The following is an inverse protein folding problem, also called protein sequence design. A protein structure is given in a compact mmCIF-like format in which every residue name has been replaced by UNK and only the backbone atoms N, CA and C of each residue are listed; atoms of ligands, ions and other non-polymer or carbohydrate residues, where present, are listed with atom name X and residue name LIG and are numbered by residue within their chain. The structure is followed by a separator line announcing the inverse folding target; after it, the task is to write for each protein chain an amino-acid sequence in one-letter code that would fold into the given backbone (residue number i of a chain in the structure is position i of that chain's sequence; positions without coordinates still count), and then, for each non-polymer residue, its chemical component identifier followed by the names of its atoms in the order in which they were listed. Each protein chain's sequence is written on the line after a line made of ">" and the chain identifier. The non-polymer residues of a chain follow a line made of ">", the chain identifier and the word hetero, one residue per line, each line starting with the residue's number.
data_IF_043637340975
#
_entry.id   IF_043637340975
#
_cell.length_a   1.000
_cell.length_b   1.000
_cell.length_c   1.000
_cell.angle_alpha   90.00
_cell.angle_beta   90.00
_cell.angle_gamma   90.00
#
_symmetry.space_group_name_H-M   'P 1'
#
loop_
_entity.id
_entity.type
_entity.pdbx_description
1 polymer ?
#
# COMPACT_ATOMS: atom_id res chain seq x y z
N UNK A 1 -8.77 31.26 -35.13
CA UNK A 1 -9.24 29.68 -34.66
C UNK A 1 -10.08 30.35 -33.02
N UNK A 2 -11.19 30.12 -33.52
CA UNK A 2 -11.47 30.40 -31.90
C UNK A 2 -11.97 28.82 -31.09
N UNK A 3 -10.92 28.91 -29.56
CA UNK A 3 -11.41 28.09 -28.70
C UNK A 3 -13.02 28.43 -28.19
N UNK A 4 -13.67 27.00 -27.82
CA UNK A 4 -14.83 27.25 -27.40
C UNK A 4 -14.41 26.46 -26.28
N UNK A 5 -14.37 27.37 -25.25
CA UNK A 5 -14.49 26.82 -24.00
C UNK A 5 -15.80 26.54 -23.64
N UNK A 6 -15.94 25.78 -23.46
CA UNK A 6 -16.99 24.49 -22.86
C UNK A 6 -17.40 24.76 -21.21
N UNK A 7 -18.63 24.00 -20.79
CA UNK A 7 -19.18 24.79 -19.61
C UNK A 7 -18.72 24.05 -18.70
N UNK A 8 -17.55 24.96 -17.83
CA UNK A 8 -17.05 23.98 -16.87
C UNK A 8 -18.18 23.94 -15.75
N UNK A 9 -18.93 23.15 -15.97
CA UNK A 9 -19.70 22.85 -14.34
C UNK A 9 -18.97 22.48 -13.25
N UNK A 10 -18.91 23.26 -12.33
CA UNK A 10 -17.66 23.19 -11.58
C UNK A 10 -18.70 22.54 -10.54
N UNK A 11 -18.86 20.88 -10.84
CA UNK A 11 -19.29 19.66 -9.91
C UNK A 11 -18.61 19.80 -8.59
N UNK A 12 -18.95 20.04 -6.94
CA UNK A 12 -18.23 20.76 -6.01
C UNK A 12 -18.15 18.90 -5.76
N UNK A 13 -16.97 18.33 -6.32
CA UNK A 13 -16.60 17.06 -5.55
C UNK A 13 -16.34 17.56 -3.66
N UNK A 14 -16.63 16.27 -3.27
CA UNK A 14 -16.22 16.09 -1.65
C UNK A 14 -14.97 15.54 -1.60
N UNK A 15 -13.99 15.70 -1.47
CA UNK A 15 -13.00 14.53 -1.73
C UNK A 15 -12.62 14.23 -0.14
N UNK A 16 -12.93 12.70 0.72
CA UNK A 16 -12.67 12.71 1.97
C UNK A 16 -12.07 11.31 2.27
N UNK A 17 -10.83 12.28 3.44
CA UNK A 17 -9.44 11.13 3.59
C UNK A 17 -10.06 9.90 4.11
N UNK A 18 -9.75 8.57 4.12
CA UNK A 18 -9.95 7.45 4.74
C UNK A 18 -8.81 7.05 5.64
N UNK A 19 -8.57 8.14 6.63
CA UNK A 19 -8.15 7.96 7.79
C UNK A 19 -8.86 8.40 8.65
N UNK A 20 -8.92 6.96 9.88
CA UNK A 20 -9.70 7.74 10.90
C UNK A 20 -8.28 8.26 12.22
N UNK A 21 -8.39 9.09 12.90
CA UNK A 21 -7.50 9.60 13.93
C UNK A 21 -7.51 8.61 14.87
N UNK A 22 -6.68 8.15 15.75
CA UNK A 22 -6.59 7.54 16.44
C UNK A 22 -7.37 7.78 17.96
N UNK A 23 -7.56 8.69 18.32
CA UNK A 23 -8.05 9.57 19.58
C UNK A 23 -9.92 9.62 18.47
N UNK A 24 -10.35 10.36 17.93
CA UNK A 24 -11.59 9.84 17.79
C UNK A 24 -11.69 8.29 17.83
N UNK A 25 -11.05 7.20 17.35
CA UNK A 25 -11.48 5.98 17.57
C UNK A 25 -11.58 5.77 19.27
N UNK A 26 -10.83 5.47 19.86
CA UNK A 26 -10.33 5.52 21.20
C UNK A 26 -11.76 6.42 21.98
N UNK A 27 -11.84 7.66 21.54
CA UNK A 27 -13.05 8.24 21.94
C UNK A 27 -14.99 7.68 21.74
N UNK A 28 -14.56 7.30 20.81
CA UNK A 28 -16.47 6.59 20.10
C UNK A 28 -16.09 5.36 20.66
N UNK A 29 -14.78 4.34 20.82
CA UNK A 29 -15.12 3.28 22.21
C UNK A 29 -15.08 3.56 23.23
N UNK A 30 -14.72 4.50 23.94
CA UNK A 30 -14.67 5.08 25.32
C UNK A 30 -16.45 5.31 25.51
N UNK A 31 -17.13 5.56 24.56
CA UNK A 31 -18.69 6.78 24.98
C UNK A 31 -19.13 5.31 24.76
N UNK A 32 -18.94 4.08 23.73
CA UNK A 32 -19.57 2.73 24.19
C UNK A 32 -19.44 1.59 24.96
N UNK A 33 -18.34 1.91 25.81
CA UNK A 33 -17.86 0.62 26.84
C UNK A 33 -18.35 1.21 28.35
N UNK A 34 -18.28 3.01 27.69
CA UNK A 34 -18.56 3.65 29.28
C UNK A 34 -16.91 3.44 30.52
N UNK A 35 -16.10 2.56 29.59
CA UNK A 35 -14.46 2.17 30.32
C UNK A 35 -13.74 3.85 30.34
N UNK A 36 -13.01 3.74 31.06
CA UNK A 36 -11.82 5.10 31.66
C UNK A 36 -10.34 4.17 30.68
N UNK A 37 -10.83 2.84 30.52
CA UNK A 37 -9.32 2.45 29.42
C UNK A 37 -8.78 3.34 28.45
N UNK A 38 -7.37 3.73 28.49
CA UNK A 38 -6.48 4.47 27.15
C UNK A 38 -6.10 3.53 25.96
N UNK A 39 -6.33 2.57 26.02
CA UNK A 39 -6.09 1.24 24.98
C UNK A 39 -7.18 0.97 24.04
N UNK A 40 -6.90 0.90 22.62
CA UNK A 40 -8.34 0.33 22.02
C UNK A 40 -8.23 -1.21 22.01
N UNK A 41 -7.69 -1.73 22.33
CA UNK A 41 -7.28 -3.50 22.64
C UNK A 41 -8.59 -3.88 23.93
N UNK A 42 -8.27 -3.34 25.18
CA UNK A 42 -9.28 -3.20 26.46
C UNK A 42 -10.79 -2.64 25.92
N UNK A 43 -11.22 -1.73 25.28
CA UNK A 43 -12.66 -1.70 24.21
C UNK A 43 -13.09 -2.56 23.27
N UNK A 44 -11.79 -2.72 22.36
CA UNK A 44 -12.25 -4.40 21.77
C UNK A 44 -12.94 -5.74 22.58
N UNK A 45 -11.85 -5.61 23.11
CA UNK A 45 -11.92 -7.51 24.27
C UNK A 45 -13.33 -7.03 25.07
N UNK A 46 -13.67 -5.32 25.44
CA UNK A 46 -15.02 -5.54 25.97
C UNK A 46 -16.04 -5.38 25.39
N UNK A 47 -15.95 -5.02 24.01
CA UNK A 47 -17.45 -4.67 23.55
C UNK A 47 -17.50 -6.44 22.25
N UNK A 48 -16.92 -6.79 21.82
CA UNK A 48 -16.62 -8.18 20.93
C UNK A 48 -15.76 -9.50 21.97
N UNK A 49 -14.96 -9.67 23.03
CA UNK A 49 -14.82 -10.96 23.77
C UNK A 49 -14.05 -11.59 23.11
N UNK A 50 -14.50 -12.78 22.21
CA UNK A 50 -13.80 -13.51 21.58
C UNK A 50 -13.72 -13.70 20.11
N UNK A 51 -14.60 -12.68 19.95
CA UNK A 51 -14.86 -12.43 18.26
C UNK A 51 -14.21 -10.80 18.01
N UNK A 52 -13.30 -10.23 19.34
CA UNK A 52 -12.10 -9.70 18.72
C UNK A 52 -10.95 -9.80 18.01
N UNK A 53 -10.24 -9.49 17.37
CA UNK A 53 -9.01 -9.47 16.63
C UNK A 53 -8.22 -10.62 17.40
N UNK A 54 -7.69 -11.46 16.99
CA UNK A 54 -6.52 -12.18 17.38
C UNK A 54 -5.39 -11.61 17.99
N UNK A 55 -4.98 -10.52 17.57
CA UNK A 55 -3.90 -9.59 17.67
C UNK A 55 -4.37 -8.69 19.05
N UNK A 56 -5.19 -8.66 19.70
CA UNK A 56 -6.16 -7.81 21.09
C UNK A 56 -6.38 -8.76 21.90
N UNK A 57 -6.55 -10.31 21.57
CA UNK A 57 -6.12 -11.04 22.35
C UNK A 57 -5.06 -11.84 22.88
N UNK A 58 -5.04 -12.33 24.15
CA UNK A 58 -3.51 -13.09 24.46
C UNK A 58 -3.30 -14.18 23.68
N UNK A 59 -3.38 -14.40 22.18
CA UNK A 59 -3.23 -15.48 21.33
C UNK A 59 -1.56 -15.86 21.18
N UNK A 60 -0.62 -16.94 21.53
CA UNK A 60 0.65 -16.97 21.17
C UNK A 60 0.48 -17.29 20.29
N UNK A 61 2.19 -16.20 20.08
CA UNK A 61 2.52 -16.25 18.90
C UNK A 61 2.85 -17.41 17.73
N UNK A 62 2.77 -18.04 17.85
CA UNK A 62 2.79 -19.52 17.55
C UNK A 62 1.80 -20.22 16.91
N UNK A 63 0.42 -19.91 16.84
CA UNK A 63 -0.44 -19.72 16.22
C UNK A 63 -0.38 -18.89 15.10
N UNK A 64 -0.21 -17.53 15.15
CA UNK A 64 -0.15 -16.57 14.26
C UNK A 64 0.71 -17.74 12.47
N UNK A 65 1.75 -17.38 13.68
CA UNK A 65 3.22 -18.81 12.60
C UNK A 65 2.29 -19.83 11.58
N UNK A 66 1.36 -20.63 12.13
CA UNK A 66 0.94 -21.24 11.69
C UNK A 66 -0.38 -21.24 10.43
N UNK A 67 -1.07 -19.67 10.70
CA UNK A 67 -1.20 -19.38 9.24
C UNK A 67 -0.46 -19.82 8.11
N UNK A 68 -0.82 -20.42 7.16
CA UNK A 68 -0.32 -20.68 6.20
C UNK A 68 0.58 -19.65 4.95
N UNK A 69 1.58 -19.38 4.41
CA UNK A 69 2.75 -18.36 3.67
C UNK A 69 1.52 -18.72 2.44
N UNK A 70 0.64 -17.84 2.33
CA UNK A 70 -0.09 -17.84 1.45
C UNK A 70 0.66 -17.18 0.08
N UNK A 71 -0.01 -17.43 -1.17
CA UNK A 71 0.38 -16.89 -2.27
C UNK A 71 -0.22 -15.47 -2.72
N UNK A 72 -1.00 -15.18 -2.18
CA UNK A 72 -1.89 -13.97 -2.06
C UNK A 72 -0.97 -12.83 -2.63
N UNK A 73 -1.69 -12.04 -3.30
CA UNK A 73 -0.96 -10.20 -3.88
C UNK A 73 -2.14 -9.58 -3.01
N UNK A 74 -1.56 -8.39 -2.54
CA UNK A 74 -2.09 -7.32 -1.78
C UNK A 74 -1.86 -6.34 -2.48
N UNK A 75 -2.82 -5.40 -3.17
CA UNK A 75 -3.44 -3.95 -3.90
C UNK A 75 -3.68 -2.99 -2.70
N UNK A 76 -2.79 -2.45 -2.44
CA UNK A 76 -3.12 -1.07 -1.77
C UNK A 76 -3.76 0.08 -2.24
N UNK A 77 -4.59 0.86 -1.81
CA UNK A 77 -5.34 1.95 -2.12
C UNK A 77 -4.23 3.06 -2.49
N UNK A 78 -2.98 3.11 -1.57
CA UNK A 78 -2.46 4.34 -1.77
C UNK A 78 -0.83 3.67 -0.68
N UNK A 79 0.42 4.25 -0.44
CA UNK A 79 1.40 4.46 -0.63
C UNK A 79 1.18 4.64 1.34
N UNK A 80 2.06 4.18 2.35
CA UNK A 80 1.64 3.88 3.96
C UNK A 80 1.96 5.61 4.69
N UNK A 81 2.58 6.13 3.56
CA UNK A 81 2.92 8.00 3.99
C UNK A 81 1.27 8.76 3.44
N UNK A 82 0.75 8.18 2.69
CA UNK A 82 -0.55 8.91 1.80
C UNK A 82 -1.84 8.45 2.48
N UNK A 83 -2.89 9.08 1.69
CA UNK A 83 -4.14 8.37 2.35
C UNK A 83 -5.15 8.27 1.20
N UNK A 84 -5.59 7.24 1.32
CA UNK A 84 -6.81 6.95 0.11
C UNK A 84 -8.16 7.63 0.22
N UNK A 85 -8.72 7.50 -1.02
CA UNK A 85 -10.11 8.86 -0.88
C UNK A 85 -10.98 8.15 -1.07
N UNK A 86 -12.48 8.79 -0.49
CA UNK A 86 -13.85 8.42 -1.20
C UNK A 86 -14.05 9.98 -1.74
N UNK A 87 -14.83 9.56 -2.59
CA UNK A 87 -15.27 10.53 -3.66
C UNK A 87 -16.79 10.41 -3.67
N UNK A 88 -17.41 11.79 -3.20
CA UNK A 88 -18.62 12.21 -3.34
C UNK A 88 -19.23 13.33 -4.78
N UNK A 89 -19.72 12.93 -5.30
CA UNK A 89 -19.98 13.48 -6.20
C UNK A 89 -21.08 14.48 -6.41
N UNK A 90 -21.96 14.75 -5.07
CA UNK A 90 -22.63 15.12 -4.53
C UNK A 90 -24.04 14.93 -4.50
N UNK A 91 -24.78 15.97 -5.78
CA UNK A 91 -26.19 15.55 -5.65
C UNK A 91 -26.56 14.60 -7.31
N UNK A 92 -25.66 14.65 -7.81
CA UNK A 92 -25.95 13.38 -9.15
C UNK A 92 -24.73 12.26 -8.66
N UNK A 93 -25.01 10.75 -8.91
CA UNK A 93 -23.90 9.83 -8.18
C UNK A 93 -23.95 9.34 -6.89
N UNK A 94 -23.64 8.18 -7.23
CA UNK A 94 -23.34 7.14 -5.47
C UNK A 94 -21.53 7.30 -5.31
N UNK A 95 -21.50 7.69 -4.33
CA UNK A 95 -20.39 7.73 -3.66
C UNK A 95 -19.17 6.68 -4.08
N UNK A 96 -18.16 6.30 -3.93
CA UNK A 96 -17.16 5.43 -4.54
C UNK A 96 -16.01 5.67 -4.07
N UNK A 97 -15.02 4.55 -3.77
CA UNK A 97 -13.24 4.76 -3.48
C UNK A 97 -12.73 5.11 -4.96
N UNK A 98 -11.73 5.60 -4.82
CA UNK A 98 -11.15 6.68 -5.63
C UNK A 98 -10.42 5.34 -6.80
N UNK A 99 -9.15 4.43 -5.56
CA UNK A 99 -8.87 3.34 -5.99
C UNK A 99 -9.68 2.25 -6.54
N UNK A 100 -10.83 1.91 -6.07
CA UNK A 100 -11.48 0.45 -6.56
C UNK A 100 -12.11 1.20 -8.06
N UNK A 101 -12.64 2.23 -7.74
CA UNK A 101 -13.05 2.83 -9.04
C UNK A 101 -12.30 2.94 -10.25
N UNK A 102 -11.14 3.66 -10.10
CA UNK A 102 -9.75 3.33 -10.95
C UNK A 102 -9.43 2.10 -11.89
N UNK A 103 -9.52 1.15 -10.54
CA UNK A 103 -9.26 -0.30 -10.77
C UNK A 103 -10.12 -1.02 -11.76
N UNK A 104 -11.22 -0.61 -11.23
CA UNK A 104 -12.47 -1.21 -11.84
C UNK A 104 -12.71 -0.75 -13.29
N UNK A 105 -12.40 0.74 -13.84
CA UNK A 105 -11.84 1.23 -15.12
C UNK A 105 -11.10 0.57 -15.85
N UNK A 106 -10.13 0.34 -15.45
CA UNK A 106 -8.50 -0.11 -16.01
C UNK A 106 -9.02 -1.62 -16.35
N UNK A 107 -10.00 -2.62 -15.13
CA UNK A 107 -9.94 -3.83 -15.79
C UNK A 107 -11.39 -4.17 -16.50
N UNK A 108 -12.23 -2.87 -16.87
CA UNK A 108 -13.22 -3.09 -17.55
C UNK A 108 -12.84 -2.82 -19.54
N UNK A 109 -12.17 -1.79 -19.44
CA UNK A 109 -11.26 -1.09 -20.70
C UNK A 109 -9.93 -2.26 -21.18
N UNK A 110 -9.75 -3.40 -20.41
CA UNK A 110 -8.60 -4.01 -20.94
C UNK A 110 -8.52 -5.51 -20.26
N UNK A 111 -9.02 -6.40 -20.86
CA UNK A 111 -8.54 -7.77 -20.25
C UNK A 111 -7.44 -8.33 -20.40
N UNK A 112 -6.59 -9.21 -19.98
CA UNK A 112 -5.03 -9.70 -20.12
C UNK A 112 -4.18 -9.42 -19.39
N UNK A 113 -4.50 -8.03 -18.29
CA UNK A 113 -3.86 -7.37 -17.69
C UNK A 113 -2.75 -8.31 -16.60
N UNK A 114 -1.70 -8.46 -16.44
CA UNK A 114 -0.49 -8.56 -15.44
C UNK A 114 -1.40 -7.79 -13.99
N UNK A 115 -0.54 -8.31 -12.86
CA UNK A 115 -0.84 -6.96 -11.61
C UNK A 115 -0.42 -6.30 -12.10
N UNK A 116 1.01 -6.45 -12.01
CA UNK A 116 1.78 -4.73 -12.48
C UNK A 116 0.91 -4.04 -13.56
N UNK A 117 0.58 -4.51 -14.22
CA UNK A 117 0.32 -3.84 -15.85
C UNK A 117 -1.50 -2.82 -14.83
N UNK A 118 -1.93 -3.64 -14.07
CA UNK A 118 -3.29 -3.18 -13.19
C UNK A 118 -2.72 -1.84 -12.53
N UNK A 119 -1.57 -2.24 -11.66
CA UNK A 119 -1.60 -0.74 -10.75
C UNK A 119 -0.71 0.30 -11.35
N UNK A 120 0.46 -0.18 -12.39
CA UNK A 120 0.31 1.07 -13.04
C UNK A 120 -0.55 1.52 -13.93
N UNK A 121 -1.54 1.26 -14.49
CA UNK A 121 -2.69 1.83 -15.28
C UNK A 121 -3.42 2.54 -14.31
N UNK A 122 -3.67 1.49 -13.21
CA UNK A 122 -4.50 2.24 -12.11
C UNK A 122 -4.00 4.00 -11.27
N UNK A 123 -2.42 3.65 -11.12
CA UNK A 123 -1.93 5.06 -10.58
C UNK A 123 -1.99 6.00 -11.75
N UNK A 124 -1.64 5.92 -13.05
CA UNK A 124 -2.10 6.72 -14.67
C UNK A 124 -3.85 7.67 -14.41
N UNK A 125 -4.47 6.09 -14.21
CA UNK A 125 -6.03 7.18 -14.35
C UNK A 125 -6.56 8.19 -12.83
N UNK A 126 -5.76 7.62 -11.73
CA UNK A 126 -6.10 8.23 -10.63
C UNK A 126 -5.02 10.00 -10.99
N UNK A 127 -3.41 10.07 -11.30
CA UNK A 127 -2.88 10.76 -12.03
C UNK A 127 -3.81 12.16 -12.72
N UNK A 128 -4.56 11.11 -13.56
CA UNK A 128 -5.35 12.56 -15.03
C UNK A 128 -6.44 12.73 -14.11
N UNK A 129 -7.02 11.93 -12.98
CA UNK A 129 -8.36 12.72 -12.47
C UNK A 129 -7.65 13.63 -11.26
N UNK A 130 -6.23 13.96 -11.15
CA UNK A 130 -5.90 14.57 -9.70
C UNK A 130 -6.35 14.14 -7.91
N UNK A 131 -5.79 12.94 -8.06
CA UNK A 131 -5.84 12.32 -7.03
C UNK A 131 -3.56 12.24 -6.38
N UNK A 132 -3.73 12.64 -5.33
CA UNK A 132 -2.77 12.05 -5.03
C UNK A 132 -1.87 11.10 -4.84
N UNK A 133 -2.55 9.73 -4.27
CA UNK A 133 -2.96 8.49 -4.01
C UNK A 133 -1.94 7.50 -5.07
N UNK A 134 -1.17 6.96 -4.47
CA UNK A 134 -0.45 5.87 -5.31
C UNK A 134 -0.31 4.23 -4.64
N UNK A 135 -1.53 3.13 -5.70
CA UNK A 135 -1.65 2.19 -5.10
C UNK A 135 -0.75 1.59 -5.12
N UNK A 136 -0.02 0.62 -4.63
CA UNK A 136 1.13 0.03 -4.59
C UNK A 136 0.80 -1.77 -4.61
N UNK A 137 1.58 -2.23 -5.30
CA UNK A 137 1.66 -4.13 -5.33
C UNK A 137 2.53 -4.60 -4.72
N UNK A 138 2.32 -5.52 -3.42
CA UNK A 138 2.27 -6.61 -2.50
C UNK A 138 2.39 -7.77 -3.23
N UNK A 139 3.97 -8.70 -3.79
CA UNK A 139 3.88 -9.86 -4.01
C UNK A 139 4.68 -10.42 -3.72
N UNK A 140 4.08 -11.73 -2.79
CA UNK A 140 4.65 -12.68 -2.02
C UNK A 140 5.68 -13.47 -2.66
N UNK A 141 6.37 -13.43 -4.18
CA UNK A 141 7.09 -14.19 -4.71
C UNK A 141 8.49 -14.09 -4.41
N UNK A 142 8.83 -15.32 -4.24
CA UNK A 142 10.69 -15.51 -3.79
C UNK A 142 11.53 -15.54 -5.49
N UNK A 143 12.52 -14.70 -4.90
CA UNK A 143 13.36 -14.87 -5.67
C UNK A 143 14.78 -15.26 -4.76
N UNK A 144 15.99 -15.76 -5.61
CA UNK A 144 17.29 -15.90 -5.36
C UNK A 144 18.31 -14.43 -5.76
N UNK A 145 18.78 -14.19 -4.89
CA UNK A 145 19.78 -13.08 -5.45
C UNK A 145 21.48 -13.80 -5.04
N UNK A 146 22.26 -13.71 -6.17
CA UNK A 146 23.29 -13.85 -6.37
C UNK A 146 24.39 -12.82 -6.67
N UNK A 147 25.43 -12.81 -5.74
CA UNK A 147 26.18 -11.74 -5.40
C UNK A 147 27.76 -12.29 -6.47
N UNK A 148 28.21 -11.27 -6.61
CA UNK A 148 29.84 -11.49 -7.07
C UNK A 148 30.62 -12.60 -6.27
N UNK A 149 30.43 -12.48 -5.43
CA UNK A 149 31.59 -13.27 -5.10
C UNK A 149 30.69 -14.80 -4.31
N UNK A 150 29.75 -15.17 -5.58
CA UNK A 150 29.21 -16.30 -5.47
C UNK A 150 28.30 -16.70 -4.83
N UNK A 151 27.47 -16.02 -3.65
CA UNK A 151 27.00 -15.99 -2.50
C UNK A 151 25.66 -16.07 -2.90
N UNK A 152 24.62 -16.60 -2.55
CA UNK A 152 23.00 -16.67 -2.98
C UNK A 152 22.36 -16.46 -1.44
N UNK A 153 21.26 -15.64 -1.46
CA UNK A 153 20.17 -15.42 -0.40
C UNK A 153 19.11 -15.94 -1.10
N UNK A 154 18.00 -16.40 -0.24
CA UNK A 154 16.86 -16.47 -0.94
C UNK A 154 15.73 -15.23 -0.65
N UNK A 155 14.81 -14.48 -1.03
CA UNK A 155 14.57 -13.60 -0.38
C UNK A 155 12.55 -13.25 -0.75
N UNK A 156 12.07 -12.80 0.08
CA UNK A 156 10.76 -12.36 -0.33
C UNK A 156 10.51 -10.83 -0.48
N UNK A 157 9.82 -10.66 -2.07
CA UNK A 157 9.45 -9.62 -2.19
C UNK A 157 8.17 -9.18 -1.53
N UNK A 158 8.42 -7.99 -1.09
CA UNK A 158 7.60 -7.70 -0.18
C UNK A 158 6.82 -6.13 -0.11
N UNK A 159 7.53 -5.51 -1.32
CA UNK A 159 7.39 -4.11 -1.82
C UNK A 159 7.45 -3.64 -3.11
N UNK A 160 7.26 -2.66 -3.28
CA UNK A 160 7.80 -1.92 -4.79
C UNK A 160 8.69 -0.79 -4.41
N UNK A 161 10.33 -0.42 -5.57
CA UNK A 161 10.54 0.32 -5.32
C UNK A 161 9.94 1.44 -6.75
N UNK A 162 9.35 2.25 -6.45
CA UNK A 162 8.77 3.06 -7.29
C UNK A 162 9.93 3.92 -8.19
N UNK A 163 9.98 3.54 -9.18
CA UNK A 163 10.88 4.39 -10.07
C UNK A 163 10.70 5.89 -10.93
N UNK A 164 9.07 6.18 -10.49
CA UNK A 164 8.31 6.98 -11.23
C UNK A 164 8.17 8.17 -10.91
N UNK A 165 8.22 8.43 -9.21
CA UNK A 165 7.98 9.35 -8.40
C UNK A 165 8.85 9.76 -7.02
N UNK A 166 9.14 10.33 -6.96
CA UNK A 166 10.49 10.76 -6.19
C UNK A 166 10.34 12.80 -6.13
N UNK A 167 11.72 12.76 -5.62
CA UNK A 167 12.01 14.11 -5.29
C UNK A 167 10.79 15.25 -4.50
N UNK A 168 10.31 14.84 -4.13
CA UNK A 168 9.24 15.55 -3.29
C UNK A 168 9.16 15.92 -1.09
N UNK A 169 8.23 16.52 -0.83
CA UNK A 169 8.67 16.17 0.28
C UNK A 169 7.92 14.71 0.96
N UNK A 170 7.10 14.01 0.26
CA UNK A 170 6.79 12.32 0.99
C UNK A 170 7.45 12.00 0.64
N UNK A 171 8.33 11.85 -0.20
CA UNK A 171 9.53 10.92 -0.92
C UNK A 171 10.90 11.11 0.37
N UNK A 172 11.06 11.92 1.21
CA UNK A 172 11.51 12.42 2.18
C UNK A 172 12.74 13.14 1.34
N UNK A 173 12.56 13.60 0.19
CA UNK A 173 13.09 14.28 -0.92
C UNK A 173 14.48 12.67 -1.76
N UNK A 174 13.69 11.92 -1.73
CA UNK A 174 14.45 10.98 -2.23
C UNK A 174 14.49 11.00 -3.71
N UNK A 175 15.28 10.54 -4.83
CA UNK A 175 15.78 10.52 -5.95
C UNK A 175 14.13 9.21 -6.72
N UNK A 176 13.67 8.94 -7.23
CA UNK A 176 12.87 7.90 -8.11
C UNK A 176 13.68 6.98 -7.91
N UNK A 177 13.16 5.48 -7.46
CA UNK A 177 14.22 4.47 -7.98
C UNK A 177 14.72 4.07 -8.95
N UNK A 178 15.97 3.83 -9.04
CA UNK A 178 16.91 3.02 -10.49
C UNK A 178 15.56 2.48 -11.12
N UNK A 179 14.99 2.01 -12.27
CA UNK A 179 14.77 0.88 -12.76
C UNK A 179 14.86 -0.73 -12.55
N UNK A 180 16.44 -0.90 -12.70
CA UNK A 180 16.76 -2.17 -12.41
C UNK A 180 17.40 -2.41 -10.82
N UNK A 181 16.56 -1.91 -9.61
CA UNK A 181 16.85 -2.19 -7.96
C UNK A 181 16.57 -3.45 -7.47
N UNK A 182 17.29 -4.01 -6.48
CA UNK A 182 16.38 -4.68 -5.62
C UNK A 182 16.82 -3.80 -4.19
N UNK A 183 15.80 -3.23 -3.84
CA UNK A 183 16.20 -3.07 -1.96
C UNK A 183 15.63 -4.02 -1.19
N UNK A 184 16.81 -4.10 -0.55
CA UNK A 184 17.16 -5.53 -0.07
C UNK A 184 17.29 -5.47 1.33
N UNK A 185 16.97 -6.05 2.35
CA UNK A 185 17.06 -5.84 4.25
C UNK A 185 18.43 -6.11 4.29
N UNK A 186 18.62 -5.61 5.60
CA UNK A 186 19.95 -5.97 5.93
C UNK A 186 20.46 -7.64 6.16
N UNK A 187 19.22 -8.34 6.70
CA UNK A 187 19.11 -9.71 6.83
C UNK A 187 19.62 -10.38 5.30
N UNK A 188 19.39 -10.10 4.36
CA UNK A 188 19.74 -10.41 2.53
C UNK A 188 21.40 -9.82 2.44
N UNK A 189 21.63 -8.71 3.22
CA UNK A 189 22.94 -8.33 2.73
C UNK A 189 24.20 -8.79 3.53
N UNK A 190 23.59 -9.50 4.70
CA UNK A 190 24.35 -10.29 5.59
C UNK A 190 24.94 -11.80 4.80
N UNK A 191 23.56 -12.44 4.39
CA UNK A 191 23.36 -13.73 3.91
C UNK A 191 24.14 -13.87 2.62
N UNK A 192 24.50 -12.63 2.01
CA UNK A 192 25.19 -12.19 0.57
C UNK A 192 26.56 -12.33 1.33
N UNK A 193 26.72 -11.87 2.55
CA UNK A 193 28.07 -11.64 3.01
C UNK A 193 28.61 -10.31 2.36
N UNK A 194 28.09 -9.30 2.02
CA UNK A 194 28.23 -8.02 1.60
C UNK A 194 28.30 -6.81 2.60
N UNK A 195 28.79 -5.87 2.69
CA UNK A 195 28.93 -4.40 3.64
C UNK A 195 27.53 -3.57 3.34
N UNK A 196 26.78 -3.67 4.01
CA UNK A 196 25.98 -2.35 3.95
C UNK A 196 26.56 -0.65 3.11
N UNK A 197 27.35 -0.72 3.81
CA UNK A 197 28.23 0.33 3.58
C UNK A 197 28.60 0.23 2.16
N UNK A 198 28.60 0.29 1.94
CA UNK A 198 29.38 -0.18 0.14
C UNK A 198 28.31 0.65 -1.18
N UNK A 199 26.38 0.69 -0.16
CA UNK A 199 25.93 1.34 -0.71
C UNK A 199 25.11 0.53 -1.77
N UNK A 200 25.62 0.61 -2.41
CA UNK A 200 24.98 -0.06 -4.17
C UNK A 200 26.22 -1.19 -4.45
N UNK A 201 25.41 -2.62 -4.89
CA UNK A 201 26.48 -3.57 -5.59
C UNK A 201 25.77 -4.63 -6.44
N UNK A 202 26.38 -4.59 -7.60
CA UNK A 202 26.06 -5.74 -8.91
C UNK A 202 25.55 -6.76 -8.43
N UNK A 203 24.38 -7.53 -8.51
CA UNK A 203 23.98 -8.68 -8.34
C UNK A 203 23.12 -9.09 -9.63
N UNK A 204 23.18 -10.04 -9.71
CA UNK A 204 21.92 -11.32 -10.14
C UNK A 204 20.62 -12.11 -9.47
N UNK A 205 19.44 -12.25 -10.38
CA UNK A 205 18.53 -12.64 -9.55
C UNK A 205 17.26 -13.37 -10.50
N UNK A 206 17.23 -14.68 -9.76
CA UNK A 206 15.79 -15.49 -10.64
C UNK A 206 14.72 -15.59 -9.43
N UNK A 207 13.68 -16.14 -9.95
CA UNK A 207 12.48 -16.65 -9.34
C UNK A 207 13.51 -17.72 -8.61
N UNK A 208 13.11 -18.09 -7.46
CA UNK A 208 13.00 -19.08 -6.59
C UNK A 208 11.91 -20.65 -6.43
#
# INVERSE_FOLDING_TARGET
>A
MLEMAGPTSKTSYTLTKKTIPYDSILEHLSSLTKSIATDIGTHMLELFGSDASLTFQTVSRALLRAIGLDEGILLSGCQADETSADMNPGVVGKAYGAFNNAVETVVREEGGLSNKEVVVRTRKVLQDQRFDQHPCLYCRKTIRITARNDRSAVAKVVDECDSTQGCDEEHANQLPCKTNIVNASETVWNDLGLNTDDGEVAITWTMA
#
